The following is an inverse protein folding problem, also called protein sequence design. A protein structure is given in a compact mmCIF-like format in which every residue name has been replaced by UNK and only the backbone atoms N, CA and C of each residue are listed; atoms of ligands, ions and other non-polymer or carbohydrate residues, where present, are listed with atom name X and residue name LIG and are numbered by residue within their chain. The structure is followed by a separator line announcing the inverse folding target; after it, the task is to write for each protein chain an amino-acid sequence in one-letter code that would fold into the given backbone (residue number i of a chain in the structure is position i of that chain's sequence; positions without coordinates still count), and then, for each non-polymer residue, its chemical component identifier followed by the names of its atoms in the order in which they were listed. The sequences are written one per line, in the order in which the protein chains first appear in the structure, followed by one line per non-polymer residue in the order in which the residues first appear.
data_IF_334295021508
#
_entry.id   IF_334295021508
#
_cell.length_a   1.000
_cell.length_b   1.000
_cell.length_c   1.000
_cell.angle_alpha   90.00
_cell.angle_beta   90.00
_cell.angle_gamma   90.00
#
_symmetry.space_group_name_H-M   'P 1'
#
loop_
_entity.id
_entity.type
_entity.pdbx_description
1 polymer ?
#
# COMPACT_ATOMS: atom_id res chain seq x y z
N UNK A 1 4.72 28.01 -20.97
CA UNK A 1 5.02 26.57 -20.59
C UNK A 1 5.39 25.34 -19.79
N UNK A 2 7.22 25.41 -20.68
CA UNK A 2 7.88 25.20 -19.68
C UNK A 2 7.97 24.95 -18.27
N UNK A 3 8.02 26.11 -18.09
CA UNK A 3 8.20 26.68 -16.43
C UNK A 3 7.23 26.05 -15.69
N UNK A 4 6.23 25.92 -16.42
CA UNK A 4 5.02 25.14 -15.18
C UNK A 4 5.12 24.02 -15.37
N UNK A 5 5.93 23.08 -16.46
CA UNK A 5 6.27 21.65 -16.61
C UNK A 5 7.48 21.73 -15.40
N UNK A 6 7.94 22.40 -15.57
CA UNK A 6 9.73 22.44 -14.88
C UNK A 6 8.95 22.30 -13.11
N UNK A 7 7.74 23.17 -12.83
CA UNK A 7 7.79 23.11 -11.52
C UNK A 7 6.58 22.15 -10.77
N UNK A 8 6.48 21.40 -11.94
CA UNK A 8 5.38 19.96 -11.86
C UNK A 8 6.18 19.14 -11.34
N UNK A 9 7.07 19.13 -12.42
CA UNK A 9 8.07 18.21 -11.78
C UNK A 9 9.01 18.08 -10.66
N UNK A 10 9.19 19.11 -10.08
CA UNK A 10 10.02 19.10 -8.89
C UNK A 10 8.97 18.92 -8.11
N UNK A 11 7.41 19.60 -7.55
CA UNK A 11 6.40 18.81 -7.03
C UNK A 11 6.14 17.58 -6.57
N UNK A 12 6.08 16.98 -7.93
CA UNK A 12 5.90 15.31 -8.03
C UNK A 12 6.90 14.45 -7.32
N UNK A 13 8.22 15.08 -7.91
CA UNK A 13 9.67 14.32 -7.08
C UNK A 13 9.51 14.61 -5.54
N UNK A 14 9.76 15.26 -5.40
CA UNK A 14 9.49 15.77 -3.65
C UNK A 14 8.25 15.20 -3.17
N UNK A 15 7.27 15.04 -3.59
CA UNK A 15 6.18 14.47 -3.20
C UNK A 15 6.51 12.77 -3.37
N UNK A 16 7.08 12.50 -4.45
CA UNK A 16 7.19 10.87 -4.37
C UNK A 16 8.45 10.70 -3.46
N UNK A 17 9.38 11.60 -2.90
CA UNK A 17 10.62 10.87 -2.13
C UNK A 17 9.76 10.98 -0.48
N UNK A 18 9.37 12.27 -0.63
CA UNK A 18 8.64 12.06 0.86
C UNK A 18 7.92 11.05 1.06
N UNK A 19 6.84 10.93 0.42
CA UNK A 19 6.12 9.77 0.24
C UNK A 19 6.76 8.47 0.55
N UNK A 20 7.67 8.35 -0.25
CA UNK A 20 8.62 7.22 -0.68
C UNK A 20 9.38 7.08 1.16
N UNK A 21 10.03 7.84 2.09
CA UNK A 21 10.55 7.96 3.19
C UNK A 21 9.14 7.95 4.23
N UNK A 22 7.96 8.60 4.18
CA UNK A 22 7.02 8.33 5.02
C UNK A 22 6.16 6.79 4.82
N UNK A 23 6.74 5.87 3.75
CA UNK A 23 6.27 4.51 3.50
C UNK A 23 6.99 3.74 3.93
N UNK A 24 8.86 3.71 3.90
CA UNK A 24 10.04 3.11 4.39
C UNK A 24 9.88 3.19 5.94
N UNK A 25 9.88 4.21 6.92
CA UNK A 25 10.35 3.98 7.96
C UNK A 25 9.42 3.21 8.57
N UNK A 26 7.81 3.17 8.72
CA UNK A 26 7.10 2.32 9.25
C UNK A 26 6.79 1.13 9.25
N UNK A 27 7.38 0.90 7.69
CA UNK A 27 7.31 -0.49 6.97
C UNK A 27 8.57 -1.19 7.93
N UNK A 28 9.78 -0.76 7.59
CA UNK A 28 11.15 -1.35 8.46
C UNK A 28 10.50 -1.72 10.05
N UNK A 29 10.01 -0.83 10.51
CA UNK A 29 9.82 -1.04 12.06
C UNK A 29 9.09 -1.67 12.34
N UNK A 30 8.00 -1.49 11.56
CA UNK A 30 6.74 -2.85 11.38
C UNK A 30 6.89 -4.02 11.16
N UNK A 31 7.74 -4.37 10.53
CA UNK A 31 8.17 -5.56 9.41
C UNK A 31 9.22 -6.21 10.67
N UNK A 32 10.09 -5.55 11.34
CA UNK A 32 10.84 -6.10 12.32
C UNK A 32 10.31 -6.41 14.00
N UNK A 33 9.02 -5.55 13.71
CA UNK A 33 8.39 -5.70 15.68
C UNK A 33 7.65 -7.02 15.53
N UNK A 34 6.12 -7.23 14.29
CA UNK A 34 5.80 -7.81 14.30
C UNK A 34 6.33 -9.22 13.31
N UNK A 35 7.36 -9.60 13.26
CA UNK A 35 7.92 -10.29 12.64
C UNK A 35 7.40 -11.92 13.30
N UNK A 36 7.27 -12.10 14.57
CA UNK A 36 7.27 -13.20 15.33
C UNK A 36 5.70 -13.50 15.00
N UNK A 37 4.93 -12.20 15.03
CA UNK A 37 3.49 -12.56 14.85
C UNK A 37 3.26 -12.46 13.08
N UNK A 38 4.06 -12.59 12.05
CA UNK A 38 4.07 -12.43 10.92
C UNK A 38 3.29 -13.56 9.97
N UNK A 39 3.42 -14.82 10.94
CA UNK A 39 2.27 -15.55 10.33
C UNK A 39 1.20 -15.91 10.84
N UNK A 40 0.58 -15.58 11.83
CA UNK A 40 -0.82 -15.66 12.50
C UNK A 40 -1.06 -14.69 12.14
N UNK A 41 -0.49 -13.05 12.09
CA UNK A 41 -1.31 -11.89 11.08
C UNK A 41 -1.35 -11.84 9.86
N UNK A 42 -0.92 -12.94 9.33
CA UNK A 42 -1.34 -13.45 7.62
C UNK A 42 -2.06 -14.39 7.43
N UNK A 43 -2.36 -15.00 8.28
CA UNK A 43 -2.99 -16.02 8.46
C UNK A 43 -4.52 -15.58 8.42
N UNK A 44 -4.36 -14.99 9.57
CA UNK A 44 -6.09 -14.01 9.53
C UNK A 44 -6.66 -13.10 9.04
N UNK A 45 -5.40 -12.54 7.94
CA UNK A 45 -6.30 -11.39 7.25
C UNK A 45 -6.53 -12.53 5.26
N UNK A 46 -5.62 -13.60 5.40
CA UNK A 46 -5.86 -13.86 4.71
C UNK A 46 -7.39 -14.57 4.72
N UNK A 47 -7.61 -15.24 6.27
CA UNK A 47 -9.20 -15.53 5.89
C UNK A 47 -10.21 -14.98 5.83
N UNK A 48 -10.18 -13.40 6.24
CA UNK A 48 -10.39 -12.73 5.99
C UNK A 48 -10.98 -11.71 4.60
N UNK A 49 -10.34 -12.30 3.43
CA UNK A 49 -9.86 -11.90 2.00
C UNK A 49 -10.94 -13.13 1.84
N UNK A 50 -11.67 -12.88 0.28
CA UNK A 50 -13.29 -13.36 -0.44
C UNK A 50 -12.35 -14.70 -0.84
N UNK A 51 -12.71 -15.85 -0.87
CA UNK A 51 -11.89 -17.47 -0.89
C UNK A 51 -11.18 -17.04 -2.64
N UNK A 52 -11.99 -16.55 -3.18
CA UNK A 52 -11.52 -16.55 -4.79
C UNK A 52 -10.13 -15.92 -5.03
N UNK A 53 -9.93 -15.17 -3.91
CA UNK A 53 -8.52 -13.95 -3.68
C UNK A 53 -7.90 -14.36 -2.47
N UNK A 54 -7.91 -15.51 -1.84
CA UNK A 54 -7.06 -15.93 -0.70
C UNK A 54 -5.60 -16.10 -1.62
N UNK A 55 -5.43 -16.71 -2.36
CA UNK A 55 -3.84 -17.19 -3.01
C UNK A 55 -3.38 -16.39 -3.70
N UNK A 56 -3.83 -15.19 -4.33
CA UNK A 56 -3.59 -14.15 -4.90
C UNK A 56 -2.74 -12.82 -3.68
N UNK A 57 -3.60 -13.05 -2.41
CA UNK A 57 -3.23 -12.19 -1.67
C UNK A 57 -2.32 -12.61 -0.63
N UNK A 58 -2.04 -13.80 -0.38
CA UNK A 58 -1.24 -14.80 0.25
C UNK A 58 0.09 -14.71 -0.64
N UNK A 59 -0.27 -14.66 -2.13
CA UNK A 59 1.23 -14.60 -3.08
C UNK A 59 2.21 -13.86 -2.93
N UNK A 60 0.68 -12.35 -2.81
CA UNK A 60 1.31 -10.66 -2.60
C UNK A 60 1.78 -10.42 -1.37
N UNK A 61 1.57 -10.92 0.12
CA UNK A 61 2.06 -10.50 1.40
C UNK A 61 3.74 -11.32 1.35
N UNK A 62 3.53 -12.69 0.79
CA UNK A 62 5.01 -13.83 0.82
C UNK A 62 6.08 -12.87 -0.41
N UNK A 63 5.24 -13.18 -1.53
CA UNK A 63 6.57 -12.48 -2.31
C UNK A 63 7.13 -10.87 -2.31
N UNK A 64 6.55 -10.19 -1.39
CA UNK A 64 7.20 -8.55 -0.64
C UNK A 64 8.09 -8.67 -0.22
N UNK A 65 9.25 -7.84 -0.15
CA UNK A 65 10.01 -7.64 0.79
C UNK A 65 9.62 -7.29 2.15
N UNK A 66 8.78 -6.48 1.97
CA UNK A 66 7.79 -5.92 3.22
C UNK A 66 6.35 -6.15 3.13
N UNK A 67 6.35 -7.54 4.09
CA UNK A 67 5.02 -8.41 4.21
C UNK A 67 3.89 -7.41 4.86
N UNK A 68 3.97 -6.49 5.89
CA UNK A 68 3.20 -5.28 6.21
C UNK A 68 2.79 -4.43 5.11
N UNK A 69 3.71 -4.19 4.42
CA UNK A 69 2.86 -3.34 3.02
C UNK A 69 2.02 -3.67 2.36
N UNK A 70 2.31 -5.00 2.16
CA UNK A 70 1.54 -6.07 1.02
C UNK A 70 0.11 -6.14 2.07
N UNK A 71 0.62 -6.27 3.26
CA UNK A 71 -0.54 -6.78 4.36
C UNK A 71 -1.96 -5.66 4.28
N UNK A 72 -1.49 -4.33 3.84
CA UNK A 72 -1.91 -3.15 3.80
C UNK A 72 -2.64 -2.55 2.55
N UNK A 73 -2.62 -3.49 1.53
CA UNK A 73 -2.90 -3.56 0.08
C UNK A 73 -4.41 -2.92 -0.12
N UNK A 74 -4.69 -3.23 1.14
CA UNK A 74 -6.26 -2.75 0.70
C UNK A 74 -6.57 -1.25 0.88
N UNK A 75 -5.47 -0.89 1.49
CA UNK A 75 -5.68 0.82 1.73
C UNK A 75 -4.61 1.17 0.52
N UNK A 76 -3.90 0.96 0.21
CA UNK A 76 -3.19 1.70 -1.08
C UNK A 76 -4.15 1.40 -2.72
N UNK A 77 -4.03 2.35 -3.19
CA UNK A 77 -5.00 3.34 -3.95
C UNK A 77 -5.15 2.17 -5.06
N UNK A 78 -4.04 1.76 -5.73
CA UNK A 78 -3.83 0.82 -7.23
C UNK A 78 -4.48 -0.45 -6.99
N UNK A 79 -4.01 -1.22 -5.57
CA UNK A 79 -4.32 -2.36 -5.10
C UNK A 79 -6.27 -2.47 -5.01
N UNK A 80 -6.35 -0.92 -4.52
CA UNK A 80 -8.11 -1.05 -4.21
C UNK A 80 -8.67 -1.29 -5.14
N UNK A 81 -8.45 -0.24 -6.48
CA UNK A 81 -9.25 -0.31 -7.15
C UNK A 81 -8.96 -1.41 -8.42
N UNK A 82 -7.71 -2.46 -8.51
CA UNK A 82 -8.08 -3.62 -8.87
C UNK A 82 -8.93 -4.54 -8.19
N UNK A 83 -9.12 -4.69 -6.98
CA UNK A 83 -9.43 -5.18 -6.24
C UNK A 83 -11.46 -4.98 -6.58
N UNK A 84 -11.48 -3.40 -6.19
CA UNK A 84 -13.11 -2.88 -6.96
C UNK A 84 -13.45 -3.42 -7.92
N UNK A 85 -12.41 -3.32 -8.70
CA UNK A 85 -13.38 -3.06 -10.39
C UNK A 85 -12.73 -4.33 -11.20
N UNK A 86 -11.74 -4.53 -10.70
CA UNK A 86 -10.66 -5.97 -11.56
C UNK A 86 -11.53 -7.14 -11.37
N UNK A 87 -11.21 -7.18 -9.53
CA UNK A 87 -12.23 -8.49 -9.19
C UNK A 87 -13.54 -8.80 -8.11
N UNK A 88 -13.86 -7.32 -8.55
CA UNK A 88 -15.83 -6.90 -8.03
C UNK A 88 -15.89 -7.42 -6.77
N UNK A 89 -14.53 -6.81 -5.41
CA UNK A 89 -15.17 -6.93 -4.36
C UNK A 89 -15.97 -6.21 -3.75
N UNK A 90 -17.05 -6.61 -3.19
CA UNK A 90 -17.87 -5.81 -2.24
C UNK A 90 -18.13 -5.37 -1.12
N UNK A 91 -18.39 -4.68 -0.72
CA UNK A 91 -17.70 -3.05 0.62
C UNK A 91 -18.23 -3.99 1.36
N UNK A 92 -19.20 -4.87 1.57
CA UNK A 92 -19.23 -6.08 3.02
C UNK A 92 -17.83 -6.39 2.76
N UNK A 93 -17.28 -7.30 1.94
CA UNK A 93 -15.83 -7.76 1.84
C UNK A 93 -14.79 -6.99 2.35
N UNK A 94 -15.14 -5.65 1.50
CA UNK A 94 -13.62 -5.26 2.37
C UNK A 94 -14.29 -4.53 3.69
N UNK A 95 -15.30 -4.81 4.60
CA UNK A 95 -15.35 -4.55 5.63
C UNK A 95 -14.92 -5.14 6.54
N UNK A 96 -15.17 -6.27 6.19
CA UNK A 96 -14.52 -7.83 6.77
C UNK A 96 -13.20 -8.18 7.06
N UNK A 97 -12.47 -7.96 5.81
CA UNK A 97 -10.96 -8.06 5.43
C UNK A 97 -10.27 -6.30 6.66
N UNK A 98 -11.14 -5.17 6.65
CA UNK A 98 -10.62 -3.90 7.13
C UNK A 98 -10.61 -4.54 8.79
N UNK A 99 -11.70 -4.70 9.14
CA UNK A 99 -11.49 -5.27 10.60
C UNK A 99 -11.15 -6.20 11.06
N UNK A 100 -10.56 -7.04 10.07
CA UNK A 100 -9.61 -8.07 10.66
C UNK A 100 -8.08 -7.16 10.42
N UNK A 101 -7.72 -6.45 9.59
CA UNK A 101 -6.52 -6.19 9.53
C UNK A 101 -6.30 -5.40 11.08
N UNK A 102 -7.41 -4.43 11.45
CA UNK A 102 -7.18 -3.31 11.86
C UNK A 102 -7.59 -4.41 13.65
N UNK A 103 -7.65 -5.10 13.57
CA UNK A 103 -7.92 -6.25 15.12
C UNK A 103 -6.59 -6.87 15.35
N UNK A 104 -6.00 -7.37 14.08
CA UNK A 104 -4.70 -8.07 14.13
C UNK A 104 -3.33 -6.67 14.24
N UNK A 105 -3.13 -6.12 13.53
CA UNK A 105 -2.18 -5.09 14.04
C UNK A 105 -2.58 -4.14 15.37
N UNK A 106 -4.06 -4.22 16.02
CA UNK A 106 -4.34 -3.45 17.11
C UNK A 106 -3.73 -1.96 16.87
N UNK A 107 -2.83 -1.63 18.05
CA UNK A 107 -2.29 -0.45 18.35
C UNK A 107 -0.94 -0.19 17.25
N UNK A 108 -0.89 -0.79 16.03
CA UNK A 108 0.03 -0.70 15.31
C UNK A 108 -0.72 -0.12 14.24
N UNK A 109 -2.00 -0.06 14.23
CA UNK A 109 -2.92 -0.16 13.03
C UNK A 109 -2.68 1.10 12.13
N UNK A 110 -2.38 1.92 12.91
CA UNK A 110 -2.63 3.64 12.26
C UNK A 110 -1.03 3.85 11.94
N UNK A 111 -0.27 3.06 12.67
CA UNK A 111 1.43 3.43 11.75
C UNK A 111 1.54 2.72 10.48
N UNK A 112 0.95 1.57 10.80
CA UNK A 112 0.66 1.05 8.75
C UNK A 112 0.06 2.00 7.93
N UNK A 113 -1.19 2.43 8.49
CA UNK A 113 -2.04 3.31 7.62
C UNK A 113 -1.20 4.73 7.30
N UNK A 114 -0.73 5.56 8.26
CA UNK A 114 0.44 6.39 7.71
C UNK A 114 1.65 6.01 6.76
N UNK A 115 1.63 4.11 6.75
CA UNK A 115 2.94 4.16 6.05
C UNK A 115 1.98 3.91 4.39
N UNK A 116 0.59 3.46 4.25
CA UNK A 116 0.08 2.86 3.02
C UNK A 116 -0.24 4.54 2.30
N UNK A 117 -0.48 5.42 3.51
CA UNK A 117 -1.08 6.64 3.01
C UNK A 117 0.52 7.36 2.17
N UNK A 118 1.83 6.99 2.62
CA UNK A 118 3.26 7.34 2.38
C UNK A 118 3.52 6.79 0.78
N UNK A 119 2.83 5.18 0.71
CA UNK A 119 2.98 4.53 -0.32
C UNK A 119 1.79 5.11 -1.27
N UNK A 120 1.39 5.66 -1.24
CA UNK A 120 0.17 6.19 -2.16
C UNK A 120 0.00 7.67 -2.50
N UNK A 121 1.06 8.35 -1.57
CA UNK A 121 1.77 9.58 -2.31
C UNK A 121 2.79 9.48 -2.91
N UNK A 122 3.85 8.63 -2.86
CA UNK A 122 5.00 8.13 -3.40
C UNK A 122 4.98 7.67 -5.08
N UNK A 123 3.74 6.65 -5.12
CA UNK A 123 3.24 6.35 -6.14
C UNK A 123 2.35 7.21 -6.95
N UNK A 124 1.51 7.89 -6.35
CA UNK A 124 0.60 9.25 -7.33
C UNK A 124 1.87 10.28 -8.16
N UNK A 125 3.05 10.81 -7.07
CA UNK A 125 4.10 11.60 -7.21
C UNK A 125 4.53 10.82 -8.71
N UNK A 126 4.74 9.51 -8.76
CA UNK A 126 5.99 8.91 -9.48
C UNK A 126 5.10 9.07 -11.18
N UNK A 127 3.88 8.41 -10.61
CA UNK A 127 3.34 8.68 -12.04
C UNK A 127 2.95 9.51 -13.10
N UNK A 128 2.86 10.60 -12.30
CA UNK A 128 3.25 11.86 -13.06
C UNK A 128 4.60 12.13 -13.45
N UNK A 129 5.38 12.27 -12.51
CA UNK A 129 7.18 12.91 -12.89
C UNK A 129 7.88 11.77 -13.64
N UNK A 130 7.46 10.42 -13.82
CA UNK A 130 8.28 9.47 -14.91
C UNK A 130 7.42 10.11 -15.96
N UNK A 131 6.50 10.23 -16.72
CA UNK A 131 6.02 10.66 -18.05
C UNK A 131 6.50 12.02 -18.41
N UNK A 132 6.79 13.15 -17.15
CA UNK A 132 6.68 14.47 -17.77
C UNK A 132 8.37 14.65 -17.84
N UNK A 133 9.32 13.80 -16.96
CA UNK A 133 10.68 13.53 -17.29
C UNK A 133 11.29 12.95 -18.37
N UNK A 134 9.98 11.93 -19.39
CA UNK A 134 10.92 11.69 -20.17
C UNK A 134 10.41 12.43 -21.32
N UNK A 135 9.18 12.50 -21.89
CA UNK A 135 8.76 13.86 -22.40
C UNK A 135 9.19 15.05 -22.47
N UNK A 136 10.40 15.81 -21.30
CA UNK A 136 11.28 16.93 -21.23
C UNK A 136 12.34 16.65 -21.32
N UNK A 137 12.59 15.57 -22.07
CA UNK A 137 14.12 15.25 -22.42
C UNK A 137 14.38 15.71 -24.01
#
# INVERSE_FOLDING_TARGET
METIIHEIMKYTAVLSVLGGIIMFIPNIYLSIKLRKKRSSITETIIDSVPDRLKDKIRFAIDANMSWVFAAYGLYLWLPYLFLRYGHHVKQAEFKVWHQATKQVFGRYFYLGLISAFGGNLAGAGAVIFIPLSIYNR
#
